data_IF_111506757632
#
_entry.id   IF_111506757632
#
_cell.length_a   1.000
_cell.length_b   1.000
_cell.length_c   1.000
_cell.angle_alpha   90.00
_cell.angle_beta   90.00
_cell.angle_gamma   90.00
#
_symmetry.space_group_name_H-M   'P 1'
#
loop_
_entity.id
_entity.type
_entity.pdbx_description
1 polymer ?
#
# COMPACT_ATOMS: atom_id res chain seq x y z
N UNK A 1 -41.13 17.65 17.27
CA UNK A 1 -39.78 17.15 17.81
C UNK A 1 -39.29 18.39 17.89
N UNK A 2 -38.09 18.98 18.76
CA UNK A 2 -37.51 19.56 19.04
C UNK A 2 -36.50 19.22 18.35
N UNK A 3 -35.87 20.41 17.70
CA UNK A 3 -34.41 20.42 16.31
C UNK A 3 -33.27 20.04 17.15
N UNK A 4 -32.46 19.06 16.75
CA UNK A 4 -31.13 19.01 17.26
C UNK A 4 -30.33 20.04 17.06
N UNK A 5 -29.33 20.22 18.56
CA UNK A 5 -28.82 21.48 18.27
C UNK A 5 -27.31 20.78 18.04
N UNK A 6 -26.53 20.68 17.45
CA UNK A 6 -25.06 20.01 17.78
C UNK A 6 -24.20 21.09 18.46
N UNK A 7 -23.23 20.17 19.33
CA UNK A 7 -22.70 21.29 20.18
C UNK A 7 -21.07 21.63 19.43
N UNK A 8 -20.92 22.68 19.91
CA UNK A 8 -19.97 23.00 18.83
C UNK A 8 -18.50 22.72 19.21
N UNK A 9 -17.30 22.33 18.94
CA UNK A 9 -15.87 21.90 18.65
C UNK A 9 -15.48 23.36 19.52
N UNK A 10 -14.75 23.35 20.69
CA UNK A 10 -13.80 24.36 20.81
C UNK A 10 -12.60 24.45 20.05
N UNK A 11 -12.02 25.83 19.54
CA UNK A 11 -11.23 25.99 18.78
C UNK A 11 -9.68 25.10 18.88
N UNK A 12 -9.31 24.75 20.43
CA UNK A 12 -8.25 24.23 20.64
C UNK A 12 -8.16 22.77 20.55
N UNK A 13 -9.41 22.67 20.83
CA UNK A 13 -9.76 21.10 20.33
C UNK A 13 -9.66 20.45 19.08
N UNK A 14 -10.03 21.44 18.09
CA UNK A 14 -9.70 21.35 16.46
C UNK A 14 -7.98 21.82 16.54
N UNK A 15 -7.50 22.34 16.64
CA UNK A 15 -6.08 22.24 16.66
C UNK A 15 -5.66 21.49 16.98
N UNK A 16 -6.36 20.45 17.64
CA UNK A 16 -5.13 19.16 18.56
C UNK A 16 -5.35 18.43 17.31
N UNK A 17 -6.44 18.26 17.05
CA UNK A 17 -7.05 17.38 16.19
C UNK A 17 -6.61 17.18 14.45
N UNK A 18 -6.56 18.63 14.16
CA UNK A 18 -5.69 18.47 12.93
C UNK A 18 -4.22 18.18 12.88
N UNK A 19 -3.64 18.75 13.99
CA UNK A 19 -2.52 18.12 14.86
C UNK A 19 -1.78 16.35 14.67
N UNK A 20 -2.72 15.97 15.43
CA UNK A 20 -2.70 14.52 15.01
C UNK A 20 -3.24 13.89 14.07
N UNK A 21 -4.45 14.28 12.88
CA UNK A 21 -4.49 13.78 11.80
C UNK A 21 -3.32 13.87 10.59
N UNK A 22 -2.05 15.12 11.01
CA UNK A 22 -1.58 15.67 10.06
C UNK A 22 -0.38 14.60 10.57
N UNK A 23 0.29 14.49 12.08
CA UNK A 23 1.04 13.49 12.82
C UNK A 23 1.25 12.10 11.75
N UNK A 24 -0.38 11.85 12.01
CA UNK A 24 -0.79 10.19 11.62
C UNK A 24 -0.24 10.07 9.90
N UNK A 25 -1.02 10.77 9.41
CA UNK A 25 -0.52 10.96 7.94
C UNK A 25 0.94 11.10 7.52
N UNK A 26 1.51 11.62 8.09
CA UNK A 26 2.94 11.75 8.15
C UNK A 26 4.03 10.21 8.33
N UNK A 27 3.40 9.44 9.78
CA UNK A 27 3.63 8.53 10.41
C UNK A 27 2.95 7.12 8.99
N UNK A 28 1.94 7.46 8.67
CA UNK A 28 1.25 6.37 8.29
C UNK A 28 1.83 6.04 6.54
N UNK A 29 2.56 7.37 5.94
CA UNK A 29 3.08 7.41 4.84
C UNK A 29 4.79 7.16 5.35
N UNK A 30 5.69 7.61 5.74
CA UNK A 30 7.27 7.60 6.09
C UNK A 30 7.44 6.19 6.53
N UNK A 31 6.76 5.56 7.84
CA UNK A 31 7.27 4.22 8.24
C UNK A 31 6.53 3.13 7.48
N UNK A 32 6.24 3.00 6.51
CA UNK A 32 6.07 1.64 6.07
C UNK A 32 7.54 1.85 4.56
N UNK A 33 7.94 3.06 3.84
CA UNK A 33 9.23 3.39 3.29
C UNK A 33 10.18 3.36 4.60
N UNK A 34 10.46 3.96 5.44
CA UNK A 34 11.28 3.64 6.30
C UNK A 34 11.74 2.00 6.62
N UNK A 35 10.83 1.31 6.84
CA UNK A 35 11.09 -0.54 7.02
C UNK A 35 11.45 -1.15 5.52
N UNK A 36 11.42 -0.59 4.67
CA UNK A 36 10.94 -0.95 3.11
C UNK A 36 9.84 -1.96 2.68
N UNK A 37 8.73 -1.59 3.89
CA UNK A 37 7.68 -2.39 3.02
C UNK A 37 6.85 -1.56 2.50
N UNK A 38 7.39 -0.65 1.89
CA UNK A 38 6.38 0.10 0.49
C UNK A 38 7.73 0.46 -0.56
N UNK A 39 7.51 0.26 -1.67
CA UNK A 39 8.23 0.20 -3.11
C UNK A 39 8.87 -0.83 -3.40
N UNK A 40 8.28 -0.92 -4.83
CA UNK A 40 8.67 -2.01 -5.43
C UNK A 40 10.03 -2.90 -5.58
N UNK A 41 10.12 -3.68 -5.21
CA UNK A 41 11.50 -4.63 -4.62
C UNK A 41 11.90 -5.21 -6.17
N UNK A 42 13.08 -4.12 -6.81
CA UNK A 42 14.51 -4.41 -7.50
C UNK A 42 14.95 -5.12 -6.86
N UNK A 43 14.56 -6.32 -7.30
CA UNK A 43 16.02 -7.49 -7.04
C UNK A 43 16.89 -7.65 -8.46
N UNK A 44 17.89 -7.24 -7.90
CA UNK A 44 18.76 -7.88 -9.43
C UNK A 44 18.98 -8.92 -9.27
N UNK A 45 18.86 -10.10 -9.68
CA UNK A 45 19.38 -11.16 -9.21
C UNK A 45 20.15 -11.64 -10.11
N UNK A 46 21.32 -12.15 -9.28
CA UNK A 46 22.58 -12.32 -9.36
C UNK A 46 22.73 -13.69 -10.46
N UNK A 47 22.87 -13.24 -11.56
CA UNK A 47 22.98 -14.48 -12.37
C UNK A 47 23.97 -14.86 -12.53
N UNK A 48 24.86 -16.32 -12.82
CA UNK A 48 26.09 -16.76 -12.68
C UNK A 48 26.69 -16.92 -14.07
N UNK A 49 25.83 -17.23 -14.83
CA UNK A 49 26.34 -16.85 -16.52
C UNK A 49 25.37 -15.36 -17.03
N UNK A 50 26.56 -14.10 -16.98
CA UNK A 50 26.22 -13.13 -17.58
C UNK A 50 26.11 -12.97 -19.26
N UNK A 51 25.02 -14.08 -20.25
CA UNK A 51 24.70 -14.34 -21.12
C UNK A 51 23.67 -13.45 -21.83
N UNK A 52 23.54 -13.18 -23.09
CA UNK A 52 22.49 -12.45 -23.39
C UNK A 52 21.06 -12.99 -23.60
N UNK A 53 21.46 -14.54 -23.82
CA UNK A 53 20.56 -15.51 -23.27
C UNK A 53 19.73 -15.54 -21.95
N UNK A 54 20.70 -15.41 -20.81
CA UNK A 54 20.34 -15.49 -19.21
C UNK A 54 19.30 -14.15 -18.91
N UNK A 55 20.01 -13.11 -19.50
CA UNK A 55 19.32 -12.25 -19.84
C UNK A 55 17.95 -11.72 -20.59
N UNK A 56 17.15 -12.82 -20.67
CA UNK A 56 16.57 -12.84 -21.69
C UNK A 56 16.23 -12.20 -23.00
N UNK A 57 17.54 -11.66 -23.48
CA UNK A 57 17.78 -11.03 -24.66
C UNK A 57 17.46 -12.27 -25.80
N UNK A 58 17.17 -11.88 -26.77
CA UNK A 58 17.14 -12.48 -28.55
C UNK A 58 18.17 -11.91 -29.16
N UNK A 59 18.64 -12.52 -30.50
CA UNK A 59 19.68 -12.02 -31.12
C UNK A 59 19.40 -10.24 -31.64
N UNK A 60 18.42 -9.87 -31.99
CA UNK A 60 17.94 -8.69 -31.97
C UNK A 60 18.04 -8.08 -31.32
N UNK A 61 17.69 -7.95 -29.79
CA UNK A 61 17.72 -7.64 -28.94
C UNK A 61 19.04 -7.13 -28.30
N UNK A 62 20.12 -8.12 -28.29
CA UNK A 62 21.50 -8.10 -27.65
C UNK A 62 22.22 -7.21 -29.01
N UNK A 63 21.75 -7.84 -30.51
CA UNK A 63 23.07 -6.77 -31.25
C UNK A 63 22.72 -4.85 -31.27
N UNK A 64 21.28 -4.35 -30.41
CA UNK A 64 21.03 -3.24 -30.36
C UNK A 64 21.55 -2.89 -28.63
N UNK A 65 21.90 -3.57 -27.98
CA UNK A 65 23.31 -3.48 -27.09
C UNK A 65 24.61 -3.01 -26.89
N UNK A 66 24.84 -4.55 -27.71
CA UNK A 66 26.46 -3.84 -28.39
C UNK A 66 26.61 -2.45 -29.12
N UNK A 67 25.62 -2.30 -30.30
CA UNK A 67 25.43 -0.89 -30.80
C UNK A 67 25.93 0.09 -29.57
N UNK A 68 24.96 -0.17 -28.77
CA UNK A 68 25.20 0.99 -28.12
C UNK A 68 26.59 0.89 -26.83
N UNK A 69 27.14 -0.12 -27.09
CA UNK A 69 28.42 0.03 -26.16
C UNK A 69 28.23 -1.12 -25.19
N UNK A 70 27.47 -1.90 -25.19
CA UNK A 70 27.07 -2.79 -23.75
C UNK A 70 27.63 -4.01 -23.87
N UNK A 71 27.94 -4.68 -22.82
CA UNK A 71 28.62 -6.38 -22.95
C UNK A 71 27.19 -6.29 -22.03
N UNK A 72 26.57 -8.26 -21.94
CA UNK A 72 25.95 -8.97 -20.81
C UNK A 72 26.20 -8.32 -20.05
N UNK A 73 27.82 -8.11 -18.82
CA UNK A 73 28.18 -8.27 -18.05
C UNK A 73 27.82 -6.22 -17.22
N UNK A 74 28.06 -5.42 -18.59
CA UNK A 74 27.74 -3.87 -18.07
C UNK A 74 26.11 -3.92 -18.33
N UNK A 75 25.17 -4.40 -19.38
CA UNK A 75 24.04 -4.50 -19.14
C UNK A 75 22.74 -4.74 -18.15
N UNK A 76 23.65 -5.97 -17.56
CA UNK A 76 23.15 -6.73 -16.54
C UNK A 76 21.78 -5.87 -15.73
N UNK A 77 22.62 -5.13 -14.81
CA UNK A 77 22.15 -4.08 -13.94
C UNK A 77 21.03 -3.45 -14.34
N UNK A 78 21.10 -2.91 -15.85
CA UNK A 78 20.31 -2.51 -16.66
C UNK A 78 19.28 -3.03 -16.95
N UNK A 79 19.21 -4.01 -17.45
CA UNK A 79 18.06 -4.85 -17.82
C UNK A 79 17.54 -5.91 -16.40
N UNK A 80 17.84 -6.35 -15.62
CA UNK A 80 17.69 -6.49 -14.47
C UNK A 80 16.70 -5.39 -13.78
N UNK A 81 17.37 -4.24 -13.49
CA UNK A 81 16.36 -3.46 -12.82
C UNK A 81 15.28 -3.23 -13.53
N UNK A 82 14.19 -4.59 -13.94
CA UNK A 82 13.15 -4.10 -14.44
C UNK A 82 12.09 -3.96 -13.21
N UNK A 83 10.68 -4.12 -13.47
CA UNK A 83 9.52 -4.59 -12.41
C UNK A 83 9.64 -5.74 -12.46
N UNK A 84 9.54 -6.67 -11.48
CA UNK A 84 9.04 -8.05 -11.16
C UNK A 84 7.84 -8.12 -11.33
N UNK A 85 6.64 -8.73 -12.13
CA UNK A 85 5.43 -8.91 -11.95
C UNK A 85 4.92 -10.08 -11.51
N UNK A 86 5.71 -10.44 -10.53
CA UNK A 86 5.61 -11.98 -9.60
C UNK A 86 4.49 -11.29 -8.97
N UNK A 87 3.19 -12.30 -8.42
CA UNK A 87 2.22 -12.17 -7.74
C UNK A 87 2.65 -12.90 -6.04
N UNK A 88 3.06 -12.01 -5.06
CA UNK A 88 3.51 -12.69 -3.89
C UNK A 88 2.60 -13.11 -3.13
N UNK A 89 1.67 -13.78 -3.59
CA UNK A 89 0.94 -14.64 -2.96
C UNK A 89 0.59 -14.82 -1.50
N UNK A 90 1.22 -15.29 -0.47
CA UNK A 90 1.53 -14.52 1.49
C UNK A 90 0.73 -13.34 1.37
N UNK A 91 1.70 -12.08 0.86
CA UNK A 91 0.94 -10.78 0.81
C UNK A 91 0.05 -10.22 1.03
N UNK A 92 -0.48 -10.82 -0.95
CA UNK A 92 -1.86 -10.87 -1.16
C UNK A 92 -2.70 -11.19 -0.08
N UNK A 93 -2.86 -12.24 0.43
CA UNK A 93 -3.70 -13.04 1.30
C UNK A 93 -3.70 -12.75 2.53
N UNK A 94 -2.25 -11.50 2.86
CA UNK A 94 -1.96 -11.21 4.31
C UNK A 94 -3.40 -9.93 4.28
N UNK A 95 -3.12 -8.88 3.07
CA UNK A 95 -3.68 -8.11 2.77
C UNK A 95 -5.71 -7.89 2.40
N UNK A 96 -5.74 -9.56 1.81
CA UNK A 96 -7.35 -9.55 1.67
C UNK A 96 -7.62 -10.18 3.31
N UNK A 97 -7.06 -10.78 3.93
CA UNK A 97 -7.69 -11.22 5.16
C UNK A 97 -7.78 -9.88 6.20
N UNK A 98 -6.85 -9.05 6.14
CA UNK A 98 -6.76 -7.53 6.99
C UNK A 98 -8.22 -7.37 6.60
N UNK A 99 -8.20 -7.03 5.33
CA UNK A 99 -9.72 -6.12 4.52
C UNK A 99 -10.70 -6.43 4.98
N UNK A 100 -10.86 -8.03 4.92
CA UNK A 100 -12.19 -8.61 5.26
C UNK A 100 -12.24 -8.49 6.63
N UNK A 101 -11.44 -8.45 8.06
CA UNK A 101 -11.49 -8.72 9.34
C UNK A 101 -11.32 -7.17 9.44
N UNK A 102 -11.08 -6.15 8.74
CA UNK A 102 -11.64 -4.89 9.14
C UNK A 102 -13.14 -4.74 8.72
N UNK A 103 -13.44 -4.78 7.79
CA UNK A 103 -15.33 -4.59 7.11
C UNK A 103 -15.99 -5.80 8.23
N UNK A 104 -15.72 -6.91 8.71
CA UNK A 104 -16.43 -7.57 9.45
C UNK A 104 -16.87 -6.87 10.75
N UNK A 105 -15.10 -6.45 11.25
CA UNK A 105 -15.45 -5.68 12.39
C UNK A 105 -16.20 -4.17 12.24
N UNK A 106 -16.30 -3.35 11.33
CA UNK A 106 -16.92 -2.80 11.21
C UNK A 106 -18.64 -2.25 11.46
N UNK A 107 -19.01 -4.12 10.44
CA UNK A 107 -20.09 -4.22 9.96
C UNK A 107 -20.95 -4.14 11.71
N UNK A 108 -19.86 -5.21 12.88
CA UNK A 108 -20.26 -5.67 13.57
C UNK A 108 -20.32 -4.55 14.96
N UNK A 109 -19.72 -3.79 14.65
CA UNK A 109 -19.68 -2.23 15.44
C UNK A 109 -20.43 -1.55 15.42
N UNK A 110 -20.57 -1.42 14.07
CA UNK A 110 -21.16 -0.45 13.41
C UNK A 110 -23.18 -0.64 13.69
N UNK A 111 -23.43 -1.85 13.71
CA UNK A 111 -24.88 -2.75 13.65
C UNK A 111 -25.38 -2.39 15.69
N UNK A 112 -24.33 -2.27 16.68
CA UNK A 112 -24.16 -2.15 17.65
C UNK A 112 -24.58 -0.54 18.03
N UNK A 113 -24.03 0.16 17.32
CA UNK A 113 -24.30 2.07 17.64
C UNK A 113 -25.40 2.17 16.87
N UNK A 114 -25.67 1.45 15.38
CA UNK A 114 -26.79 2.17 14.63
C UNK A 114 -28.42 1.55 15.49
N UNK A 115 -28.02 0.46 16.20
CA UNK A 115 -29.53 0.21 17.80
C UNK A 115 -29.65 0.77 18.17
N UNK A 116 -28.75 0.95 19.23
CA UNK A 116 -28.30 2.29 20.44
C UNK A 116 -28.64 3.69 19.68
N UNK A 117 -28.70 4.12 19.05
CA UNK A 117 -29.59 5.38 17.86
C UNK A 117 -30.38 5.49 17.76
N UNK A 118 -31.20 4.08 17.24
CA UNK A 118 -32.44 3.90 16.81
C UNK A 118 -32.83 3.59 18.37
N UNK A 119 -33.16 2.90 19.24
CA UNK A 119 -33.36 2.90 20.77
C UNK A 119 -33.71 4.04 21.15
N UNK A 120 -32.66 4.95 20.95
CA UNK A 120 -32.71 6.71 21.69
C UNK A 120 -33.48 7.19 21.14
N UNK A 121 -33.84 7.38 19.94
CA UNK A 121 -34.34 7.80 18.91
C UNK A 121 -36.00 7.76 18.96
N UNK A 122 -36.27 6.37 19.17
CA UNK A 122 -37.89 5.80 18.93
C UNK A 122 -37.98 5.13 19.51
N UNK A 123 -37.77 5.03 21.00
CA UNK A 123 -38.34 4.25 22.77
C UNK A 123 -38.63 3.55 22.21
N UNK A 124 -37.97 2.09 22.00
CA UNK A 124 -38.69 0.30 22.28
C UNK A 124 -40.18 0.73 21.61
N UNK A 125 -40.74 1.24 20.68
CA UNK A 125 -41.63 1.03 19.20
C UNK A 125 -41.30 0.49 18.29
#
# INVERSE_FOLDING_TARGET
MSRYTPPEQGKAGQIFDIVVVVVAIFVALWLPLKLGLAGAAKSIDALDAKTWEALGQNPTMASIWEKLGYTPETAHDIIQNRFHYIIDWPTLIIMAAVLIGYFVFLFRASDREYRDVINEKFDDK
#
